data_IF_036786943104
#
_entry.id   IF_036786943104
#
_cell.length_a   1.000
_cell.length_b   1.000
_cell.length_c   1.000
_cell.angle_alpha   90.00
_cell.angle_beta   90.00
_cell.angle_gamma   90.00
#
_symmetry.space_group_name_H-M   'P 1'
#
loop_
_entity.id
_entity.type
_entity.pdbx_description
1 polymer ?
#
# COMPACT_ATOMS: atom_id res chain seq x y z
N UNK A 1 4.19 -10.42 12.57
CA UNK A 1 4.54 -10.80 10.80
C UNK A 1 2.72 -11.17 10.70
N UNK A 2 2.33 -10.08 10.29
CA UNK A 2 0.85 -10.29 10.09
C UNK A 2 0.45 -9.55 8.80
N UNK A 3 0.60 -8.30 8.62
CA UNK A 3 -0.50 -7.14 7.34
C UNK A 3 0.27 -7.51 5.96
N UNK A 4 1.30 -8.24 6.00
CA UNK A 4 1.78 -8.13 4.47
C UNK A 4 1.09 -9.29 3.42
N UNK A 5 0.81 -10.22 4.41
CA UNK A 5 0.12 -11.75 3.78
C UNK A 5 -0.91 -11.51 3.87
N UNK A 6 -1.63 -11.08 4.56
CA UNK A 6 -3.23 -10.75 3.70
C UNK A 6 -3.82 -9.54 2.91
N UNK A 7 -2.56 -8.70 2.69
CA UNK A 7 -2.10 -7.87 1.57
C UNK A 7 -2.23 -8.25 0.14
N UNK A 8 -1.51 -9.18 0.07
CA UNK A 8 -0.67 -10.24 -1.23
C UNK A 8 -2.34 -11.13 -1.24
N UNK A 9 -2.59 -11.78 -0.36
CA UNK A 9 -3.83 -12.16 -0.82
C UNK A 9 -5.32 -11.77 -1.70
N UNK A 10 -5.17 -9.98 -1.20
CA UNK A 10 -6.71 -9.71 -1.43
C UNK A 10 -5.89 -8.47 -2.68
N UNK A 11 -4.65 -8.12 -2.99
CA UNK A 11 -4.41 -7.28 -3.89
C UNK A 11 -3.91 -7.94 -5.26
N UNK A 12 -2.73 -8.97 -4.78
CA UNK A 12 -2.21 -9.93 -6.07
C UNK A 12 -2.99 -10.87 -6.49
N UNK A 13 -3.85 -11.65 -5.66
CA UNK A 13 -4.52 -13.09 -6.26
C UNK A 13 -5.43 -12.33 -6.73
N UNK A 14 -6.51 -12.10 -6.57
CA UNK A 14 -7.76 -11.19 -6.98
C UNK A 14 -8.08 -12.13 -7.50
N UNK A 15 -8.29 -13.59 -6.83
CA UNK A 15 -8.82 -14.74 -7.01
C UNK A 15 -7.99 -15.80 -8.21
N UNK A 16 -7.03 -15.84 -8.27
CA UNK A 16 -5.58 -16.56 -8.82
C UNK A 16 -5.53 -17.75 -8.21
N UNK A 17 -5.49 -18.80 -8.29
CA UNK A 17 -5.07 -20.32 -7.76
C UNK A 17 -3.70 -20.47 -8.38
N UNK A 18 -2.66 -20.96 -7.54
CA UNK A 18 -1.59 -20.91 -8.44
C UNK A 18 -1.43 -22.55 -9.01
N UNK A 19 -0.60 -22.28 -10.16
CA UNK A 19 -0.94 -22.97 -11.30
C UNK A 19 -0.43 -24.15 -11.37
N UNK A 20 0.69 -24.02 -10.41
CA UNK A 20 1.96 -25.58 -10.03
C UNK A 20 0.71 -26.38 -8.84
N UNK A 21 0.68 -27.98 -9.82
CA UNK A 21 0.33 -29.19 -9.09
C UNK A 21 1.73 -29.87 -8.13
N UNK A 22 3.01 -29.29 -8.27
CA UNK A 22 4.17 -29.61 -7.50
C UNK A 22 4.97 -28.65 -6.23
N UNK A 23 5.45 -29.52 -5.26
CA UNK A 23 5.96 -28.90 -4.12
C UNK A 23 7.00 -27.93 -4.60
N UNK A 24 7.47 -28.17 -5.52
CA UNK A 24 8.43 -26.72 -6.08
C UNK A 24 7.94 -25.68 -7.16
N UNK A 25 7.30 -26.07 -7.61
CA UNK A 25 6.28 -24.90 -8.47
C UNK A 25 5.44 -24.04 -7.80
N UNK A 26 5.14 -24.32 -6.43
CA UNK A 26 4.27 -23.55 -5.62
C UNK A 26 5.04 -22.68 -5.12
N UNK A 27 6.40 -23.13 -4.93
CA UNK A 27 7.24 -22.25 -3.94
C UNK A 27 7.27 -21.26 -4.92
N UNK A 28 8.30 -21.91 -6.47
CA UNK A 28 8.33 -20.80 -7.21
C UNK A 28 7.37 -19.45 -7.07
N UNK A 29 6.05 -20.07 -7.42
CA UNK A 29 5.12 -19.47 -7.76
C UNK A 29 4.61 -18.53 -6.52
N UNK A 30 4.96 -18.69 -5.27
CA UNK A 30 5.07 -17.90 -3.64
C UNK A 30 5.82 -16.78 -4.24
N UNK A 31 7.38 -17.43 -4.08
CA UNK A 31 8.51 -16.38 -4.10
C UNK A 31 8.21 -15.45 -5.62
N UNK A 32 7.92 -15.54 -6.82
CA UNK A 32 7.80 -14.60 -7.98
C UNK A 32 6.40 -13.66 -7.44
N UNK A 33 5.52 -14.45 -6.54
CA UNK A 33 4.39 -13.17 -6.11
C UNK A 33 4.82 -12.50 -5.06
N UNK A 34 5.61 -12.74 -4.05
CA UNK A 34 6.52 -12.23 -2.63
C UNK A 34 7.61 -11.03 -3.74
N UNK A 35 8.08 -11.54 -4.71
CA UNK A 35 9.08 -10.50 -5.65
C UNK A 35 8.37 -9.68 -5.94
N UNK A 36 7.67 -9.66 -6.58
CA UNK A 36 6.51 -8.60 -7.56
C UNK A 36 6.12 -7.67 -6.45
N UNK A 37 5.95 -8.24 -5.35
CA UNK A 37 4.85 -7.35 -4.13
C UNK A 37 5.89 -6.29 -3.75
N UNK A 38 7.24 -7.02 -3.61
CA UNK A 38 8.49 -6.30 -3.12
C UNK A 38 8.87 -5.21 -4.09
N UNK A 39 9.05 -5.22 -4.88
CA UNK A 39 9.11 -4.39 -6.11
C UNK A 39 7.83 -3.47 -6.10
N UNK A 40 7.21 -3.94 -6.20
CA UNK A 40 6.37 -1.86 -5.96
C UNK A 40 6.15 -1.13 -5.23
N UNK A 41 6.25 -2.04 -3.66
CA UNK A 41 6.33 -1.71 -2.59
C UNK A 41 7.62 -1.04 -2.87
N UNK A 42 8.48 -1.13 -2.96
CA UNK A 42 9.88 -0.47 -3.36
C UNK A 42 9.50 0.69 -4.33
N UNK A 43 9.31 0.96 -5.19
CA UNK A 43 9.02 1.60 -6.32
C UNK A 43 7.98 2.80 -5.66
N UNK A 44 6.93 2.36 -4.87
CA UNK A 44 5.94 3.29 -4.12
C UNK A 44 6.82 3.86 -3.38
N UNK A 45 7.88 3.60 -2.54
CA UNK A 45 8.12 4.07 -1.20
C UNK A 45 9.37 5.17 -1.90
N UNK A 46 9.91 4.68 -2.88
CA UNK A 46 10.78 5.56 -3.42
C UNK A 46 10.36 6.72 -4.01
N UNK A 47 9.00 7.11 -5.04
CA UNK A 47 8.50 7.74 -5.28
C UNK A 47 7.99 8.70 -3.81
N UNK A 48 7.40 8.00 -3.23
CA UNK A 48 7.06 8.76 -2.17
C UNK A 48 8.31 10.03 -1.45
N UNK A 49 9.26 9.16 -1.01
CA UNK A 49 10.45 9.88 -0.90
C UNK A 49 10.72 11.05 -1.15
N UNK A 50 10.80 10.75 -3.14
CA UNK A 50 11.45 11.96 -3.80
C UNK A 50 10.61 12.43 -3.74
N UNK A 51 9.70 12.86 -3.45
CA UNK A 51 7.92 13.67 -3.63
C UNK A 51 7.57 14.51 -2.07
N UNK A 52 8.35 13.70 -1.42
CA UNK A 52 8.21 14.33 -0.01
C UNK A 52 6.47 13.85 0.41
N UNK A 53 5.86 12.95 0.07
CA UNK A 53 4.74 12.76 0.16
C UNK A 53 4.75 11.90 1.30
N UNK A 54 3.19 12.00 1.99
CA UNK A 54 3.17 10.30 2.99
C UNK A 54 3.02 9.05 1.95
N UNK A 55 3.72 8.16 1.99
CA UNK A 55 3.44 6.48 1.80
C UNK A 55 2.22 5.81 2.11
N UNK A 56 1.63 6.37 2.88
CA UNK A 56 0.25 6.24 3.20
C UNK A 56 -0.76 6.26 2.34
N UNK A 57 -0.91 7.06 1.65
CA UNK A 57 -1.25 7.97 0.46
C UNK A 57 -1.31 7.45 -0.69
N UNK A 58 0.12 6.47 -0.47
CA UNK A 58 0.48 5.89 -2.15
C UNK A 58 -0.81 4.12 -2.46
N UNK A 59 -1.04 4.06 -3.54
CA UNK A 59 -2.22 3.11 -4.19
C UNK A 59 -1.69 1.93 -4.13
N UNK A 60 -1.64 0.78 -3.90
CA UNK A 60 -0.58 -0.23 -3.93
C UNK A 60 -2.03 -0.83 -5.72
N UNK A 61 -2.99 -0.62 -5.91
CA UNK A 61 -3.49 -1.20 -6.76
C UNK A 61 -3.54 -0.34 -7.93
N UNK A 62 -2.98 0.81 -8.08
CA UNK A 62 -2.34 2.07 -8.95
C UNK A 62 -1.15 1.50 -9.45
N UNK A 63 -0.48 0.99 -8.19
CA UNK A 63 0.51 0.88 -9.05
C UNK A 63 1.01 -0.33 -9.73
N UNK A 64 0.10 -1.36 -9.02
CA UNK A 64 0.16 -3.02 -9.67
C UNK A 64 -0.31 -2.72 -11.33
N UNK A 65 -1.78 -1.97 -11.44
CA UNK A 65 -2.08 -1.86 -12.47
C UNK A 65 -1.06 -1.01 -13.65
N UNK A 66 -0.41 -0.11 -13.18
CA UNK A 66 0.68 0.16 -14.39
C UNK A 66 1.87 -0.39 -14.41
N UNK A 67 2.02 -0.72 -13.26
CA UNK A 67 3.30 -2.38 -14.12
C UNK A 67 2.81 -3.13 -14.80
N UNK A 68 1.56 -3.55 -14.52
CA UNK A 68 1.19 -4.73 -15.71
C UNK A 68 0.74 -4.21 -16.65
N UNK A 69 0.25 -2.40 -17.07
CA UNK A 69 0.49 -2.34 -18.19
C UNK A 69 1.59 -1.88 -19.11
N UNK A 70 3.04 -1.78 -18.00
CA UNK A 70 4.42 -1.95 -18.72
C UNK A 70 4.76 -3.06 -19.27
N UNK A 71 4.71 -4.07 -18.29
CA UNK A 71 4.66 -5.42 -18.76
C UNK A 71 4.10 -5.81 -20.12
N UNK A 72 2.71 -5.44 -20.56
CA UNK A 72 1.65 -5.94 -21.40
C UNK A 72 2.36 -5.13 -22.60
N UNK A 73 2.53 -4.03 -22.74
CA UNK A 73 3.35 -2.96 -23.97
C UNK A 73 4.63 -2.99 -24.15
N UNK A 74 5.06 -3.90 -23.61
CA UNK A 74 6.67 -4.27 -23.39
C UNK A 74 7.33 -2.74 -23.16
N UNK A 75 6.92 -1.67 -22.73
CA UNK A 75 7.46 -0.59 -22.55
C UNK A 75 8.92 -0.77 -21.40
N UNK A 76 9.80 -0.54 -21.88
CA UNK A 76 11.34 -0.80 -21.43
C UNK A 76 11.68 -1.37 -22.17
N UNK A 77 11.84 -2.22 -23.62
CA UNK A 77 12.49 -3.17 -24.67
C UNK A 77 13.09 -1.90 -25.24
N UNK A 78 12.64 -0.65 -25.48
CA UNK A 78 13.45 0.42 -26.17
C UNK A 78 14.04 1.64 -25.85
N UNK A 79 15.51 1.27 -25.54
CA UNK A 79 16.11 2.63 -25.43
C UNK A 79 15.81 4.10 -24.50
N UNK A 80 16.93 4.48 -23.92
CA UNK A 80 17.80 5.55 -23.97
C UNK A 80 17.03 6.98 -22.51
N UNK A 81 15.84 6.17 -22.22
CA UNK A 81 14.97 7.88 -21.03
C UNK A 81 15.83 7.48 -19.84
N UNK A 82 16.40 8.77 -20.09
CA UNK A 82 16.41 9.56 -18.26
C UNK A 82 16.31 8.70 -16.76
N UNK A 83 17.31 7.92 -16.47
CA UNK A 83 16.51 6.87 -15.15
C UNK A 83 15.82 8.17 -14.22
N UNK A 84 14.57 8.47 -14.32
CA UNK A 84 14.02 8.99 -13.91
C UNK A 84 13.81 8.03 -12.93
N UNK A 85 14.19 8.92 -11.54
CA UNK A 85 14.74 7.72 -10.07
C UNK A 85 12.71 7.91 -9.86
N UNK A 86 12.03 8.42 -10.11
CA UNK A 86 10.21 7.83 -9.93
C UNK A 86 9.81 6.74 -10.62
N UNK A 87 10.26 7.05 -11.75
CA UNK A 87 9.97 6.35 -12.50
C UNK A 87 8.32 6.24 -13.09
N UNK A 88 7.93 5.36 -14.21
CA UNK A 88 6.33 5.91 -14.80
C UNK A 88 5.65 5.26 -13.69
N UNK A 89 5.86 4.22 -12.80
CA UNK A 89 5.43 3.77 -11.21
C UNK A 89 5.34 4.45 -10.52
N UNK A 90 6.43 5.48 -10.20
CA UNK A 90 5.80 6.04 -9.28
C UNK A 90 5.35 7.68 -9.54
N UNK A 91 5.09 7.90 -11.00
CA UNK A 91 4.38 9.14 -11.81
C UNK A 91 2.96 9.05 -11.67
N UNK A 92 2.43 7.88 -11.54
CA UNK A 92 0.87 6.98 -11.75
C UNK A 92 0.47 7.22 -10.20
N UNK A 93 1.20 7.03 -9.32
CA UNK A 93 1.02 6.40 -7.93
C UNK A 93 1.00 8.29 -7.40
N UNK A 94 2.11 8.88 -7.63
CA UNK A 94 1.87 10.47 -7.47
C UNK A 94 0.40 11.26 -7.90
N UNK A 95 0.20 11.06 -8.97
CA UNK A 95 -0.70 11.85 -9.80
C UNK A 95 -2.38 11.13 -8.84
N UNK A 96 -2.22 10.03 -8.70
CA UNK A 96 -3.04 9.82 -8.23
C UNK A 96 -3.35 9.53 -6.44
N UNK A 97 -2.75 10.36 -5.92
CA UNK A 97 -2.72 9.84 -4.20
C UNK A 97 -3.72 10.18 -3.78
N UNK A 98 -4.43 9.24 -2.44
CA UNK A 98 -5.71 8.94 -1.72
C UNK A 98 -5.30 10.51 -0.72
N UNK A 99 -6.86 10.72 -0.16
CA UNK A 99 -6.95 11.52 0.46
C UNK A 99 -6.01 11.14 1.82
N UNK A 100 -5.82 12.43 2.60
CA UNK A 100 -4.81 12.25 3.83
C UNK A 100 -5.97 11.30 5.03
N UNK A 101 -5.05 10.35 5.05
CA UNK A 101 -5.68 9.40 6.18
C UNK A 101 -6.05 9.94 7.51
N UNK A 102 -6.87 10.34 8.38
CA UNK A 102 -7.39 10.70 9.14
C UNK A 102 -7.01 9.98 10.70
N UNK A 103 -6.51 10.53 10.83
CA UNK A 103 -5.29 9.60 12.58
C UNK A 103 -6.64 8.83 13.12
N UNK A 104 -6.23 7.58 13.78
CA UNK A 104 -7.31 6.64 14.60
C UNK A 104 -6.96 6.84 16.07
N UNK A 105 -7.85 7.64 17.01
CA UNK A 105 -7.61 7.89 17.84
C UNK A 105 -8.66 6.73 18.94
N UNK A 106 -9.21 5.66 18.58
CA UNK A 106 -9.40 4.51 18.90
C UNK A 106 -9.23 3.10 19.20
N UNK A 107 -9.02 2.92 20.14
CA UNK A 107 -8.47 1.54 20.17
C UNK A 107 -9.37 0.30 19.01
N UNK A 108 -8.55 -0.72 18.75
CA UNK A 108 -8.55 -1.63 17.38
C UNK A 108 -9.56 -2.17 18.29
N UNK A 109 -10.99 -1.75 18.17
CA UNK A 109 -11.71 -2.52 19.35
C UNK A 109 -12.93 -3.48 17.97
N UNK A 110 -13.11 -4.93 17.96
CA UNK A 110 -13.78 -5.24 17.05
C UNK A 110 -15.74 -5.18 17.61
N UNK A 111 -16.66 -4.54 16.38
CA UNK A 111 -17.72 -4.07 16.82
C UNK A 111 -18.51 -4.81 16.73
N UNK A 112 -18.55 -5.94 16.20
CA UNK A 112 -19.30 -7.40 16.72
C UNK A 112 -18.64 -8.64 16.75
N UNK A 113 -18.12 -8.93 17.84
CA UNK A 113 -17.71 -10.32 18.23
C UNK A 113 -17.91 -11.65 17.37
N UNK A 114 -17.54 -12.86 17.03
CA UNK A 114 -18.33 -13.43 16.23
C UNK A 114 -18.85 -14.77 16.98
N UNK A 115 -18.82 -14.64 18.17
CA UNK A 115 -20.01 -15.12 18.82
C UNK A 115 -20.43 -14.52 20.62
N UNK A 116 -21.21 -15.47 21.07
CA UNK A 116 -21.98 -14.61 21.78
C UNK A 116 -21.38 -14.94 23.23
N UNK A 117 -20.05 -15.64 23.22
CA UNK A 117 -19.52 -16.38 24.32
C UNK A 117 -17.91 -15.08 24.64
N UNK A 118 -17.84 -14.69 23.18
CA UNK A 118 -16.64 -13.90 23.13
C UNK A 118 -17.11 -12.06 23.65
N UNK A 119 -17.99 -12.05 24.06
CA UNK A 119 -18.77 -10.99 24.19
C UNK A 119 -18.28 -10.81 25.62
N UNK A 120 -18.32 -11.66 26.22
CA UNK A 120 -18.22 -12.28 28.37
C UNK A 120 -16.68 -12.24 28.33
N UNK A 121 -15.91 -11.98 27.48
CA UNK A 121 -14.02 -12.76 27.99
C UNK A 121 -13.43 -10.95 27.36
N UNK A 122 -14.17 -10.00 26.29
CA UNK A 122 -13.35 -9.40 25.88
C UNK A 122 -12.99 -7.86 27.55
N UNK A 123 -12.04 -7.91 27.79
CA UNK A 123 -11.31 -7.10 28.64
C UNK A 123 -11.11 -5.17 27.64
N UNK A 124 -12.22 -4.87 27.87
CA UNK A 124 -12.11 -3.27 26.63
C UNK A 124 -11.25 -2.84 27.74
N UNK A 125 -10.14 -2.85 26.90
CA UNK A 125 -8.89 -1.48 27.23
C UNK A 125 -9.73 -0.64 27.23
N UNK A 126 -9.81 0.44 27.81
CA UNK A 126 -10.09 1.54 28.05
C UNK A 126 -9.35 3.19 28.06
N UNK A 127 -8.20 2.57 27.95
CA UNK A 127 -6.79 3.53 27.60
C UNK A 127 -6.80 4.14 26.30
N UNK A 128 -7.27 5.86 26.51
CA UNK A 128 -7.68 7.04 25.33
C UNK A 128 -6.15 7.49 25.48
N UNK A 129 -5.49 7.30 24.90
CA UNK A 129 -4.02 8.32 24.37
C UNK A 129 -4.74 9.43 23.27
N UNK A 130 -3.86 10.43 24.38
CA UNK A 130 -4.61 12.13 24.12
C UNK A 130 -3.24 12.15 22.85
N UNK A 131 -3.60 12.67 21.58
CA UNK A 131 -2.50 13.19 20.43
C UNK A 131 -3.18 14.34 20.22
N UNK A 132 -2.27 15.23 20.34
CA UNK A 132 -2.48 17.50 19.70
C UNK A 132 -1.80 17.25 18.72
N UNK A 133 -2.95 17.63 17.56
CA UNK A 133 -2.53 17.72 16.29
C UNK A 133 -2.62 19.36 16.29
N UNK A 134 -1.63 20.30 15.95
CA UNK A 134 -1.21 21.89 15.81
C UNK A 134 -1.37 21.80 14.11
N UNK A 135 -2.55 22.76 13.66
CA UNK A 135 -2.76 23.16 12.66
C UNK A 135 -2.49 24.74 12.09
N UNK A 136 -1.11 24.69 11.68
CA UNK A 136 -0.59 26.24 10.98
C UNK A 136 -0.88 26.13 9.92
N UNK A 137 -2.16 27.60 9.45
CA UNK A 137 -2.89 28.29 8.68
C UNK A 137 -2.04 29.05 7.45
N UNK A 138 -0.75 29.11 7.30
CA UNK A 138 -0.22 30.15 6.54
C UNK A 138 -1.18 30.95 5.40
N UNK A 139 -2.07 31.92 5.92
CA UNK A 139 -2.66 32.80 5.16
C UNK A 139 -1.71 33.42 4.03
N UNK A 140 -1.42 33.30 3.17
CA UNK A 140 -0.54 34.15 2.27
C UNK A 140 -1.02 35.12 1.96
N UNK A 141 -0.59 36.20 2.97
CA UNK A 141 -1.22 37.99 2.99
C UNK A 141 -0.73 38.13 1.66
N UNK A 142 -1.59 38.87 0.79
CA UNK A 142 -1.61 39.46 -0.43
C UNK A 142 -0.93 40.72 -0.11
N UNK A 143 0.63 41.17 -0.12
CA UNK A 143 0.83 42.36 -0.16
C UNK A 143 1.83 42.93 -1.29
N UNK A 144 1.42 43.24 -2.56
CA UNK A 144 1.94 44.66 -2.65
C UNK A 144 1.51 44.83 -4.54
#
# INVERSE_FOLDING_TARGET
MEPAYLEIKKSMLGRRVLRSRTWPGIAQEIYALLTAYQVIRIAMADAAQASGTAPDRCSFPIALNTARDQVVQAQGVIADTVIDLVGTIGHAVLGTLMPARRTRLGPRAVKRPLSRYAYKSLRVDRHTYKATISIGILTSDRGS
#
